data_IF_558620103772
#
_entry.id   IF_558620103772
#
_cell.length_a   1.000
_cell.length_b   1.000
_cell.length_c   1.000
_cell.angle_alpha   90.00
_cell.angle_beta   90.00
_cell.angle_gamma   90.00
#
_symmetry.space_group_name_H-M   'P 1'
#
loop_
_entity.id
_entity.type
_entity.pdbx_description
1 polymer ?
#
# COMPACT_ATOMS: atom_id res chain seq x y z
N UNK A 1 1.26 41.26 -35.73
CA UNK A 1 -0.12 42.68 -35.78
C UNK A 1 -0.27 42.55 -34.37
N UNK A 2 -0.40 43.48 -33.55
CA UNK A 2 -0.84 43.90 -32.18
C UNK A 2 -2.75 43.91 -32.23
N UNK A 3 -2.52 43.17 -31.12
CA UNK A 3 -3.74 44.26 -30.22
C UNK A 3 -3.88 43.62 -29.17
N UNK A 4 -3.40 44.36 -27.96
CA UNK A 4 -3.54 44.46 -26.42
C UNK A 4 -5.50 45.00 -26.66
N UNK A 5 -6.03 44.57 -25.30
CA UNK A 5 -7.24 45.13 -24.92
C UNK A 5 -7.07 44.90 -23.56
N UNK A 6 -6.94 46.51 -22.92
CA UNK A 6 -6.98 47.03 -20.90
C UNK A 6 -8.46 47.44 -21.49
N UNK A 7 -9.15 46.56 -20.24
CA UNK A 7 -10.52 47.32 -19.45
C UNK A 7 -10.14 47.04 -18.05
N UNK A 8 -9.81 48.28 -17.15
CA UNK A 8 -10.35 48.95 -16.54
C UNK A 8 -11.10 48.86 -15.00
N UNK A 9 -10.44 49.17 -14.05
CA UNK A 9 -10.69 48.83 -12.89
C UNK A 9 -12.00 49.59 -12.61
N UNK A 10 -13.30 49.39 -11.58
CA UNK A 10 -14.21 50.27 -10.48
C UNK A 10 -14.35 49.88 -9.18
N UNK A 11 -13.51 50.84 -8.72
CA UNK A 11 -13.97 50.74 -7.55
C UNK A 11 -15.26 51.14 -7.25
N UNK A 12 -15.96 50.33 -5.83
CA UNK A 12 -17.34 51.01 -5.24
C UNK A 12 -17.18 50.81 -3.92
N UNK A 13 -16.58 52.11 -3.01
CA UNK A 13 -16.63 52.27 -1.37
C UNK A 13 -18.42 52.26 -1.00
N UNK A 14 -18.71 51.85 0.07
CA UNK A 14 -19.86 52.04 0.33
C UNK A 14 -20.10 51.51 1.53
N UNK A 15 -19.15 53.01 2.55
CA UNK A 15 -20.17 52.81 4.53
C UNK A 15 -20.68 53.23 4.93
N UNK A 16 -21.84 52.43 5.42
CA UNK A 16 -22.95 52.47 5.80
C UNK A 16 -22.17 52.47 7.67
N UNK A 17 -22.55 53.40 8.36
CA UNK A 17 -22.51 53.42 9.54
C UNK A 17 -23.90 53.20 10.28
N UNK A 18 -24.19 52.81 10.82
CA UNK A 18 -25.52 52.33 12.03
C UNK A 18 -25.24 52.00 13.17
N UNK A 19 -24.98 53.52 13.68
CA UNK A 19 -24.83 53.71 15.47
C UNK A 19 -26.25 52.84 16.15
N UNK A 20 -26.60 51.85 17.07
CA UNK A 20 -27.85 51.54 17.75
C UNK A 20 -27.40 51.02 19.53
N UNK A 21 -27.26 52.08 20.45
CA UNK A 21 -27.21 51.49 21.52
C UNK A 21 -28.15 50.98 21.67
N UNK A 22 -28.57 50.06 22.55
CA UNK A 22 -29.49 49.14 23.19
C UNK A 22 -28.93 48.15 24.24
N UNK A 23 -29.39 49.02 25.34
CA UNK A 23 -28.59 47.73 26.55
C UNK A 23 -29.41 46.46 26.81
N UNK A 24 -29.37 45.27 26.06
CA UNK A 24 -30.16 43.98 26.61
C UNK A 24 -28.93 43.23 27.91
N UNK A 25 -29.78 43.10 28.81
CA UNK A 25 -29.15 41.78 29.89
C UNK A 25 -28.46 40.98 29.01
N UNK A 26 -27.39 40.59 30.41
CA UNK A 26 -26.15 39.54 29.85
C UNK A 26 -26.89 38.42 30.44
N UNK A 27 -27.95 37.50 29.57
CA UNK A 27 -27.87 36.33 30.22
C UNK A 27 -26.57 35.56 30.43
N UNK A 28 -25.96 34.94 31.41
CA UNK A 28 -24.70 34.19 31.26
C UNK A 28 -25.07 32.93 30.38
N UNK A 29 -24.16 33.35 29.42
CA UNK A 29 -23.91 31.50 28.68
C UNK A 29 -23.78 30.44 29.19
N UNK A 30 -24.23 29.06 29.11
CA UNK A 30 -23.91 28.25 29.76
C UNK A 30 -22.54 27.89 29.07
N UNK A 31 -21.72 27.49 29.83
CA UNK A 31 -20.10 27.13 30.34
C UNK A 31 -20.37 25.96 29.37
N UNK A 32 -20.27 25.78 27.94
CA UNK A 32 -19.52 24.84 27.17
C UNK A 32 -18.40 24.72 27.88
N UNK A 33 -18.25 23.15 28.58
CA UNK A 33 -16.98 21.97 28.28
C UNK A 33 -16.63 22.11 27.69
N UNK A 34 -15.21 22.65 27.75
CA UNK A 34 -14.34 21.76 27.05
C UNK A 34 -13.66 20.73 26.74
N UNK A 35 -14.63 20.23 25.88
CA UNK A 35 -14.45 19.03 25.09
C UNK A 35 -13.53 19.12 24.05
N UNK A 36 -12.30 19.23 24.27
CA UNK A 36 -10.94 18.85 23.69
C UNK A 36 -11.09 17.63 22.81
N UNK A 37 -11.93 17.57 21.75
CA UNK A 37 -11.69 16.19 21.51
C UNK A 37 -10.20 16.21 21.34
N UNK A 38 -9.18 15.15 21.88
CA UNK A 38 -7.77 14.74 21.42
C UNK A 38 -8.12 14.62 19.97
N UNK A 39 -7.85 15.35 18.84
CA UNK A 39 -7.34 14.18 17.74
C UNK A 39 -6.34 13.30 18.28
N UNK A 40 -6.79 12.08 18.63
CA UNK A 40 -5.85 11.28 17.95
C UNK A 40 -5.34 11.12 16.68
N UNK A 41 -4.08 11.83 16.58
CA UNK A 41 -2.92 12.01 15.69
C UNK A 41 -3.41 10.44 14.51
N UNK A 42 -4.36 11.34 13.44
CA UNK A 42 -4.72 9.90 12.87
C UNK A 42 -3.07 9.24 12.33
N UNK A 43 -2.45 8.43 12.45
CA UNK A 43 -1.61 7.87 12.39
C UNK A 43 -1.34 7.58 10.73
N UNK A 44 -0.85 7.70 9.88
CA UNK A 44 -0.94 7.93 8.45
C UNK A 44 -0.96 6.39 8.23
N UNK A 45 -1.75 5.38 7.70
CA UNK A 45 -1.76 4.42 7.14
C UNK A 45 -0.47 3.67 6.60
N UNK A 46 0.05 2.78 7.37
CA UNK A 46 1.94 2.63 7.05
C UNK A 46 1.75 2.02 5.94
N UNK A 47 3.23 2.25 4.69
CA UNK A 47 3.28 1.72 3.78
C UNK A 47 3.79 0.10 3.72
N UNK A 48 3.74 -0.45 2.46
CA UNK A 48 4.24 -1.68 2.30
C UNK A 48 5.43 -1.45 2.25
N UNK A 49 6.52 -0.88 1.94
CA UNK A 49 8.03 -0.36 2.16
C UNK A 49 8.24 -0.30 3.38
N UNK A 50 7.57 0.50 4.69
CA UNK A 50 7.84 0.46 6.04
C UNK A 50 7.63 -1.14 6.11
N UNK A 51 6.52 -1.57 6.01
CA UNK A 51 6.17 -2.94 6.34
C UNK A 51 7.84 -4.16 6.18
N UNK A 52 7.77 -3.97 5.02
CA UNK A 52 9.47 -4.47 4.03
C UNK A 52 10.43 -4.48 5.07
N UNK A 53 10.59 -3.34 4.98
CA UNK A 53 11.83 -2.54 5.75
C UNK A 53 12.07 -3.42 7.45
N UNK A 54 10.90 -3.09 8.10
CA UNK A 54 11.07 -4.36 9.38
C UNK A 54 10.86 -5.72 9.34
N UNK A 55 10.44 -6.02 8.38
CA UNK A 55 11.05 -7.29 8.15
C UNK A 55 12.19 -7.84 7.82
N UNK A 56 12.62 -6.91 6.93
CA UNK A 56 14.59 -7.08 6.56
C UNK A 56 15.26 -7.00 8.01
N UNK A 57 14.58 -5.85 8.91
CA UNK A 57 15.32 -5.60 9.92
C UNK A 57 15.67 -7.11 11.21
N UNK A 58 14.01 -7.07 11.56
CA UNK A 58 13.62 -8.20 12.08
C UNK A 58 14.09 -9.51 11.98
N UNK A 59 14.07 -9.70 10.55
CA UNK A 59 14.73 -10.99 10.34
C UNK A 59 16.13 -11.07 9.76
N UNK A 60 16.60 -10.07 9.52
CA UNK A 60 18.18 -10.01 9.15
C UNK A 60 18.09 -10.59 7.83
N UNK A 61 17.16 -9.98 7.11
CA UNK A 61 17.33 -10.34 5.66
C UNK A 61 18.66 -9.93 4.84
N UNK A 62 19.30 -10.47 4.26
CA UNK A 62 20.30 -9.83 3.11
C UNK A 62 19.46 -9.17 1.91
N UNK A 63 19.59 -8.35 2.25
CA UNK A 63 18.85 -7.22 0.58
C UNK A 63 19.59 -7.55 -0.66
N UNK A 64 21.01 -7.50 -0.54
CA UNK A 64 21.73 -7.83 -1.84
C UNK A 64 21.19 -9.34 -2.89
N UNK A 65 20.48 -10.59 -1.72
CA UNK A 65 20.18 -11.45 -2.68
C UNK A 65 18.82 -11.37 -3.49
N UNK A 66 18.18 -9.92 -3.12
CA UNK A 66 16.88 -10.06 -3.66
C UNK A 66 16.95 -8.48 -4.69
N UNK A 67 15.74 -8.35 -6.00
CA UNK A 67 15.80 -7.24 -6.37
C UNK A 67 14.23 -6.63 -5.92
N UNK A 68 14.43 -5.70 -5.43
CA UNK A 68 13.23 -4.74 -4.46
C UNK A 68 12.40 -3.94 -5.39
N UNK A 69 10.86 -4.43 -5.55
CA UNK A 69 9.94 -3.80 -6.12
C UNK A 69 9.36 -2.92 -5.28
N UNK A 70 9.50 -1.40 -5.74
CA UNK A 70 8.85 -0.54 -4.73
C UNK A 70 7.78 0.51 -5.23
N UNK A 71 6.67 0.89 -5.09
CA UNK A 71 5.78 1.55 -5.70
C UNK A 71 6.17 3.11 -5.39
N UNK A 72 6.69 3.45 -4.36
CA UNK A 72 7.29 4.88 -3.96
C UNK A 72 8.66 4.76 -5.18
N UNK A 73 9.32 4.34 -5.35
CA UNK A 73 10.46 4.28 -6.26
C UNK A 73 10.28 4.15 -7.65
N UNK A 74 10.14 4.86 -8.78
CA UNK A 74 9.79 5.00 -9.81
C UNK A 74 10.35 3.96 -10.82
N UNK A 75 11.85 3.40 -10.50
CA UNK A 75 12.53 3.15 -11.26
C UNK A 75 12.75 2.02 -10.88
N UNK A 76 11.77 1.25 -10.23
CA UNK A 76 11.65 -0.26 -9.18
C UNK A 76 10.20 -0.47 -9.02
N UNK A 77 9.47 0.00 -10.00
CA UNK A 77 7.76 -0.32 -10.11
C UNK A 77 7.72 -1.35 -11.07
N UNK A 78 6.93 -2.08 -10.72
CA UNK A 78 6.54 -3.09 -11.48
C UNK A 78 6.11 -2.76 -12.77
N UNK A 79 6.48 -2.99 -14.19
CA UNK A 79 5.63 -2.74 -15.27
C UNK A 79 4.83 -4.06 -15.56
N UNK A 80 3.84 -3.40 -16.91
CA UNK A 80 2.77 -4.51 -17.65
C UNK A 80 3.65 -6.12 -17.80
N UNK A 81 4.58 -5.79 -18.12
CA UNK A 81 5.35 -7.32 -18.64
C UNK A 81 5.72 -8.48 -17.34
N UNK A 82 6.42 -7.87 -16.26
CA UNK A 82 6.65 -8.16 -15.17
C UNK A 82 5.64 -8.29 -14.43
N UNK A 83 4.41 -8.16 -14.30
CA UNK A 83 3.10 -8.20 -13.96
C UNK A 83 2.24 -9.43 -14.61
N UNK A 84 2.46 -9.78 -15.25
CA UNK A 84 2.06 -10.84 -16.19
C UNK A 84 3.04 -11.38 -16.35
N UNK A 85 4.41 -11.70 -16.12
CA UNK A 85 5.41 -12.70 -16.15
C UNK A 85 5.26 -12.99 -14.56
N UNK A 86 4.75 -12.33 -13.72
CA UNK A 86 4.85 -13.15 -12.18
C UNK A 86 3.47 -13.55 -11.75
N UNK A 87 2.53 -12.83 -12.37
CA UNK A 87 1.22 -13.19 -12.10
C UNK A 87 -0.08 -14.16 -13.13
N UNK A 88 0.45 -14.68 -14.18
CA UNK A 88 -0.89 -15.20 -15.17
C UNK A 88 -0.31 -16.08 -15.10
N UNK A 89 -0.37 -16.98 -14.25
CA UNK A 89 0.32 -18.43 -14.32
C UNK A 89 1.36 -19.37 -15.05
N UNK A 90 1.27 -20.46 -15.15
CA UNK A 90 2.28 -21.08 -15.85
C UNK A 90 1.96 -20.88 -17.43
N UNK A 91 0.90 -20.74 -17.65
CA UNK A 91 0.14 -21.11 -19.06
C UNK A 91 -0.39 -19.75 -19.67
N UNK A 92 0.28 -18.90 -18.88
CA UNK A 92 -0.34 -17.14 -19.42
C UNK A 92 -1.73 -16.72 -19.53
N UNK A 93 -2.56 -17.78 -18.72
CA UNK A 93 -4.09 -17.90 -19.21
C UNK A 93 -4.79 -16.32 -18.73
N UNK A 94 -4.36 -16.21 -17.28
CA UNK A 94 -4.51 -14.97 -16.65
C UNK A 94 -3.91 -13.36 -17.16
N UNK A 95 -4.76 -12.59 -17.39
CA UNK A 95 -4.45 -11.09 -17.23
C UNK A 95 -4.54 -10.64 -16.09
N UNK A 96 -3.45 -10.59 -15.24
CA UNK A 96 -3.41 -9.75 -14.02
C UNK A 96 -4.18 -8.38 -14.14
N UNK A 97 -5.58 -7.93 -13.15
CA UNK A 97 -6.10 -7.10 -12.97
C UNK A 97 -4.98 -5.94 -11.40
N UNK A 98 -4.43 -5.10 -12.00
CA UNK A 98 -3.46 -4.44 -10.93
C UNK A 98 -4.65 -2.64 -10.77
N UNK A 99 -5.55 -2.49 -11.14
CA UNK A 99 -5.81 -1.26 -11.31
C UNK A 99 -6.15 -0.64 -9.40
N UNK A 100 -6.67 -1.41 -8.64
CA UNK A 100 -7.21 -1.62 -7.08
C UNK A 100 -5.79 -1.41 -6.36
N UNK A 101 -4.24 -1.79 -7.06
CA UNK A 101 -3.30 -1.84 -6.46
C UNK A 101 -2.39 -0.19 -6.20
N UNK A 102 -2.20 0.51 -4.95
CA UNK A 102 -2.25 1.71 -4.90
C UNK A 102 -0.88 1.55 -3.83
N UNK A 103 -0.23 0.87 -3.71
CA UNK A 103 0.96 0.89 -3.24
C UNK A 103 1.39 -0.65 -2.97
N UNK A 104 3.06 -1.13 -3.21
CA UNK A 104 3.45 -2.43 -2.86
C UNK A 104 4.98 -2.21 -2.50
N UNK A 105 5.38 -3.55 -2.15
CA UNK A 105 6.79 -4.00 -1.64
C UNK A 105 7.22 -5.05 -1.72
N UNK A 106 7.82 -5.84 -2.90
CA UNK A 106 8.20 -6.87 -3.12
C UNK A 106 9.42 -7.42 -2.83
N UNK A 107 10.27 -8.18 -2.16
CA UNK A 107 11.34 -8.84 -2.48
C UNK A 107 11.57 -10.00 -3.16
N UNK A 108 11.93 -10.26 -4.36
CA UNK A 108 12.14 -10.85 -5.42
C UNK A 108 13.67 -11.92 -5.23
N UNK A 109 13.65 -12.91 -5.41
CA UNK A 109 15.28 -13.32 -5.04
C UNK A 109 15.99 -13.17 -6.86
N UNK A 110 17.06 -12.89 -6.62
CA UNK A 110 17.94 -13.17 -7.76
C UNK A 110 18.90 -14.15 -7.76
N UNK A 111 19.27 -15.21 -6.63
CA UNK A 111 19.70 -16.43 -6.38
C UNK A 111 18.25 -17.47 -6.95
N UNK A 112 19.32 -18.43 -6.95
CA UNK A 112 18.50 -19.79 -7.21
C UNK A 112 17.40 -19.97 -5.59
N UNK A 113 16.81 -19.36 -5.26
CA UNK A 113 16.02 -19.69 -3.72
C UNK A 113 14.42 -19.44 -4.61
N UNK A 114 13.52 -19.97 -3.48
CA UNK A 114 11.98 -19.18 -3.99
C UNK A 114 11.62 -18.47 -2.76
N UNK A 115 12.56 -18.45 -2.28
CA UNK A 115 12.60 -17.04 -0.60
C UNK A 115 11.78 -15.68 -1.26
N UNK A 116 10.70 -15.38 -1.07
CA UNK A 116 10.26 -13.97 -1.73
C UNK A 116 8.87 -13.67 -0.79
N UNK A 117 9.09 -12.33 -0.64
CA UNK A 117 7.68 -11.83 0.04
C UNK A 117 6.85 -10.61 -1.11
N UNK A 118 5.86 -10.40 -0.76
CA UNK A 118 4.99 -9.53 -1.67
C UNK A 118 4.19 -8.98 -0.62
N UNK A 119 3.84 -7.96 -0.79
CA UNK A 119 2.87 -6.88 0.28
C UNK A 119 2.49 -5.82 -0.72
N UNK A 120 1.28 -5.80 -0.83
CA UNK A 120 0.31 -5.30 -1.92
C UNK A 120 -0.65 -3.96 -0.87
N UNK A 121 -1.11 -2.86 -1.28
CA UNK A 121 -2.37 -2.57 -0.82
C UNK A 121 -3.06 -2.26 -1.56
N UNK A 122 -4.44 -2.32 -1.03
CA UNK A 122 -5.50 -1.84 -2.17
C UNK A 122 -6.66 -0.61 -2.12
N UNK A 123 -7.26 0.01 -2.67
CA UNK A 123 -7.83 0.98 -2.41
C UNK A 123 -9.19 0.05 -2.38
N UNK A 124 -9.64 -1.00 -2.80
CA UNK A 124 -10.87 -1.87 -2.22
C UNK A 124 -10.51 -3.11 -1.99
N UNK A 125 -10.99 -3.49 -0.67
CA UNK A 125 -10.66 -4.83 -0.24
C UNK A 125 -11.68 -5.91 -0.62
N UNK A 126 -12.45 -5.89 -1.42
CA UNK A 126 -13.04 -6.44 -1.91
C UNK A 126 -12.36 -7.09 -3.48
N UNK A 127 -11.44 -6.42 -3.80
CA UNK A 127 -9.77 -7.28 -4.54
C UNK A 127 -9.23 -7.73 -4.09
N UNK A 128 -8.96 -8.42 -3.22
CA UNK A 128 -8.22 -9.11 -1.98
C UNK A 128 -8.09 -10.41 -2.56
N UNK A 129 -9.63 -10.71 -2.96
CA UNK A 129 -9.78 -12.63 -3.32
C UNK A 129 -8.95 -12.60 -4.45
N UNK A 130 -9.39 -11.64 -5.58
CA UNK A 130 -8.86 -11.91 -6.71
C UNK A 130 -6.90 -11.54 -6.49
N UNK A 131 -6.79 -10.62 -5.39
CA UNK A 131 -5.11 -10.92 -5.66
C UNK A 131 -4.41 -12.10 -5.05
N UNK A 132 -5.43 -12.78 -4.65
CA UNK A 132 -4.85 -13.55 -3.54
C UNK A 132 -4.73 -14.60 -4.78
N UNK A 133 -5.66 -14.89 -5.44
CA UNK A 133 -5.72 -16.02 -7.24
C UNK A 133 -4.33 -15.60 -7.93
N UNK A 134 -4.00 -14.37 -7.92
CA UNK A 134 -2.66 -13.96 -8.50
C UNK A 134 -1.42 -15.04 -8.05
N UNK A 135 -1.63 -14.27 -6.61
CA UNK A 135 -0.43 -14.91 -5.63
C UNK A 135 -0.49 -16.54 -5.89
N UNK A 136 -1.59 -17.21 -5.51
CA UNK A 136 -1.25 -18.56 -5.59
C UNK A 136 -0.88 -19.05 -7.13
N UNK A 137 -1.21 -18.84 -8.26
CA UNK A 137 -0.60 -18.64 -9.81
C UNK A 137 0.97 -18.14 -9.44
N UNK A 138 1.17 -17.46 -8.66
CA UNK A 138 3.00 -17.17 -8.72
C UNK A 138 4.01 -18.20 -7.77
N UNK A 139 2.88 -18.46 -6.95
CA UNK A 139 3.63 -19.61 -5.82
C UNK A 139 3.82 -21.11 -6.45
N UNK A 140 2.70 -21.36 -7.50
CA UNK A 140 2.65 -22.20 -8.23
C UNK A 140 3.52 -22.67 -9.32
N UNK A 141 4.21 -21.74 -10.10
CA UNK A 141 4.85 -21.40 -10.98
C UNK A 141 6.30 -21.10 -10.58
N UNK A 142 7.02 -20.82 -9.33
CA UNK A 142 7.47 -20.81 -8.39
C UNK A 142 8.47 -22.63 -8.07
N UNK A 143 7.08 -23.26 -7.21
CA UNK A 143 6.95 -24.36 -6.93
C UNK A 143 7.50 -25.37 -8.10
N UNK A 144 6.65 -25.25 -9.19
CA UNK A 144 7.14 -25.94 -10.56
C UNK A 144 8.42 -25.99 -11.15
N UNK A 145 8.70 -24.45 -10.94
CA UNK A 145 10.38 -23.84 -11.19
C UNK A 145 11.10 -24.79 -10.98
N UNK A 146 11.22 -24.98 -9.59
CA UNK A 146 12.06 -25.69 -8.43
C UNK A 146 11.89 -27.11 -8.56
N UNK A 147 11.10 -27.86 -8.64
CA UNK A 147 10.91 -29.40 -8.47
C UNK A 147 11.30 -30.19 -9.32
N UNK A 148 12.08 -29.84 -10.20
CA UNK A 148 12.32 -30.67 -11.08
C UNK A 148 14.05 -30.86 -10.47
N UNK A 149 14.84 -29.95 -9.54
CA UNK A 149 16.14 -30.17 -9.20
C UNK A 149 16.59 -29.30 -7.51
N UNK A 150 14.79 -29.16 -6.71
CA UNK A 150 15.55 -28.57 -5.60
C UNK A 150 14.14 -28.89 -4.99
N UNK A 151 14.00 -30.04 -4.12
CA UNK A 151 12.88 -30.13 -4.03
C UNK A 151 12.09 -29.56 -2.46
N UNK A 152 13.42 -28.85 -1.70
CA UNK A 152 13.60 -27.92 -0.70
C UNK A 152 12.49 -26.47 -1.04
N UNK A 153 13.16 -26.03 -2.24
CA UNK A 153 12.85 -24.94 -2.42
C UNK A 153 11.18 -24.74 -2.92
N UNK A 154 10.94 -25.90 -4.30
CA UNK A 154 9.63 -26.27 -4.70
C UNK A 154 8.71 -26.43 -2.96
N UNK A 155 9.31 -27.20 -2.26
CA UNK A 155 8.14 -27.04 -0.83
C UNK A 155 7.43 -26.12 -0.59
N UNK A 156 9.00 -25.28 -0.27
CA UNK A 156 8.27 -23.90 0.19
C UNK A 156 7.71 -23.09 -0.10
N UNK A 157 7.83 -22.89 -1.85
CA UNK A 157 6.89 -22.22 -2.52
C UNK A 157 5.71 -22.99 -2.72
N UNK A 158 5.28 -24.12 -2.59
CA UNK A 158 4.00 -25.03 -2.31
C UNK A 158 3.51 -24.24 -1.13
N UNK A 159 4.16 -24.01 0.11
CA UNK A 159 3.60 -23.50 1.14
C UNK A 159 3.83 -22.35 1.81
N UNK A 160 3.20 -21.84 0.37
CA UNK A 160 3.52 -20.14 0.31
C UNK A 160 2.08 -19.73 1.55
N UNK A 161 2.33 -18.46 2.24
CA UNK A 161 1.33 -18.44 3.35
C UNK A 161 1.02 -16.95 2.32
N UNK A 162 -0.77 -17.20 1.81
CA UNK A 162 -1.14 -15.83 1.37
C UNK A 162 -2.70 -16.09 2.09
N UNK A 163 -2.29 -13.93 2.25
CA UNK A 163 -3.62 -13.91 3.32
C UNK A 163 -3.87 -12.11 3.32
N UNK A 164 -4.84 -11.69 3.46
CA UNK A 164 -5.10 -10.24 3.59
C UNK A 164 -5.82 -10.15 5.24
N UNK A 165 -5.80 -8.48 5.40
CA UNK A 165 -6.61 -8.07 6.62
C UNK A 165 -6.45 -6.14 6.21
N UNK A 166 -8.02 -5.83 6.43
CA UNK A 166 -8.40 -4.38 5.60
C UNK A 166 -7.74 -4.31 4.23
N UNK A 167 -7.30 -3.19 3.87
CA UNK A 167 -6.82 -3.44 2.62
C UNK A 167 -5.40 -4.07 2.22
N UNK A 168 -4.67 -4.55 2.99
CA UNK A 168 -3.32 -4.93 2.76
C UNK A 168 -3.81 -6.57 2.45
N UNK A 169 -2.96 -7.20 1.52
CA UNK A 169 -3.39 -8.62 0.72
C UNK A 169 -1.15 -8.89 0.47
N UNK A 170 -1.18 -9.98 0.81
CA UNK A 170 -0.01 -10.86 0.99
C UNK A 170 0.46 -12.00 0.40
N UNK A 171 1.78 -12.34 -0.05
CA UNK A 171 2.10 -13.67 -0.07
C UNK A 171 3.81 -13.72 0.71
N UNK A 172 3.94 -15.01 1.07
CA UNK A 172 4.97 -15.16 1.76
C UNK A 172 5.51 -16.39 1.64
N UNK A 173 6.87 -16.50 1.06
CA UNK A 173 7.34 -18.14 0.55
C UNK A 173 9.12 -18.11 0.86
N UNK A 174 8.61 -18.24 2.76
CA UNK A 174 10.27 -18.61 3.58
C UNK A 174 9.89 -19.74 4.42
N UNK A 175 11.14 -20.11 5.13
CA UNK A 175 11.03 -20.99 5.79
C UNK A 175 10.48 -20.07 7.17
N UNK A 176 10.11 -18.94 7.98
CA UNK A 176 9.34 -18.60 8.88
C UNK A 176 8.21 -17.65 8.24
N UNK A 177 7.17 -18.08 7.59
CA UNK A 177 5.90 -17.36 7.26
C UNK A 177 5.28 -16.61 8.27
N UNK A 178 4.81 -17.73 9.50
CA UNK A 178 4.10 -17.14 10.32
C UNK A 178 4.53 -16.18 11.32
N UNK A 179 5.82 -15.93 11.50
CA UNK A 179 6.30 -15.41 11.88
C UNK A 179 6.24 -13.57 11.33
N UNK A 180 6.75 -13.75 10.14
CA UNK A 180 6.74 -12.47 9.06
C UNK A 180 5.23 -11.81 9.16
N UNK A 181 3.92 -13.12 8.63
CA UNK A 181 2.91 -12.44 8.91
C UNK A 181 2.59 -11.78 10.42
N UNK A 182 2.65 -12.44 11.55
CA UNK A 182 2.76 -11.56 12.21
C UNK A 182 3.07 -10.24 12.70
N UNK A 183 4.12 -9.80 12.03
CA UNK A 183 4.91 -8.81 11.52
C UNK A 183 4.22 -7.95 11.30
N UNK A 184 3.27 -8.27 9.36
CA UNK A 184 2.78 -7.86 9.70
C UNK A 184 1.53 -7.04 9.88
N UNK A 185 1.00 -8.21 10.99
CA UNK A 185 -0.28 -8.14 11.49
C UNK A 185 -0.34 -6.52 12.72
N UNK A 186 1.03 -6.65 13.40
CA UNK A 186 1.23 -5.88 14.01
C UNK A 186 1.36 -4.51 13.23
N UNK A 187 1.93 -4.33 12.61
CA UNK A 187 2.16 -3.24 11.69
C UNK A 187 0.92 -2.22 11.34
N UNK A 188 0.39 -3.15 10.57
CA UNK A 188 -0.92 -2.53 10.01
C UNK A 188 -2.31 -2.18 10.90
N UNK A 189 -2.64 -2.97 12.24
CA UNK A 189 -3.16 -2.35 13.54
C UNK A 189 -3.08 -1.24 13.79
#
# INVERSE_FOLDING_TARGET
MKKSILISVLLLSLTMLFSCTQNAHIEEAPEYGDNTVSFDELKAPVTCGEIVSEIVTKFSVNTEDFDTFDYSVEESRLDEGTISYFYSGQDFTVSPDFSHVTDYCLLVPVTTAATEIGIFKLDDASAAEEMKGYFANRAAARASTFAPYNEAESEKARDALISSEGSYVWYIMTDTNSDIESTILEMIK
#
